data_IF_877322694416
#
_entry.id   IF_877322694416
#
_cell.length_a   1.000
_cell.length_b   1.000
_cell.length_c   1.000
_cell.angle_alpha   90.00
_cell.angle_beta   90.00
_cell.angle_gamma   90.00
#
_symmetry.space_group_name_H-M   'P 1'
#
loop_
_entity.id
_entity.type
_entity.pdbx_description
1 polymer ?
#
# COMPACT_ATOMS: atom_id res chain seq x y z
N UNK A 1 10.44 28.52 -21.15
CA UNK A 1 9.99 28.51 -19.27
C UNK A 1 8.91 27.98 -19.10
N UNK A 2 9.06 27.14 -17.76
CA UNK A 2 8.24 26.58 -17.26
C UNK A 2 7.35 27.07 -15.95
N UNK A 3 6.42 26.81 -15.81
CA UNK A 3 5.33 27.16 -14.90
C UNK A 3 4.46 26.58 -13.92
N UNK A 4 4.22 26.25 -12.82
CA UNK A 4 3.28 25.71 -12.68
C UNK A 4 2.69 25.85 -11.26
N UNK A 5 1.17 26.00 -11.09
CA UNK A 5 0.99 26.22 -9.89
C UNK A 5 -0.28 24.82 -8.90
N UNK A 6 0.15 24.17 -8.23
CA UNK A 6 -0.05 22.72 -7.79
C UNK A 6 -0.83 23.45 -6.57
N UNK A 7 -1.90 22.81 -6.22
CA UNK A 7 -2.46 22.95 -4.83
C UNK A 7 -3.23 21.76 -4.53
N UNK A 8 -2.93 21.14 -3.37
CA UNK A 8 -3.59 19.26 -3.03
C UNK A 8 -3.99 19.56 -1.42
N UNK A 9 -5.29 19.69 -1.65
CA UNK A 9 -5.81 19.48 0.07
C UNK A 9 -6.05 18.06 -0.01
N UNK A 10 -5.83 17.19 1.11
CA UNK A 10 -6.22 16.19 1.71
C UNK A 10 -6.20 15.92 3.14
N UNK A 11 -7.46 15.35 3.45
CA UNK A 11 -7.99 15.03 4.65
C UNK A 11 -8.58 13.66 4.91
N UNK A 12 -7.79 12.79 5.67
CA UNK A 12 -8.36 11.73 6.20
C UNK A 12 -8.86 11.54 7.51
N UNK A 13 -10.29 10.99 7.52
CA UNK A 13 -10.89 10.74 9.01
C UNK A 13 -10.98 9.17 8.90
N UNK A 14 -10.60 8.65 10.08
CA UNK A 14 -10.93 7.20 10.82
C UNK A 14 -11.17 7.05 12.07
N UNK A 15 -12.56 6.16 11.77
CA UNK A 15 -12.89 5.97 12.86
C UNK A 15 -12.83 3.94 13.30
N UNK A 16 -12.34 3.68 13.98
CA UNK A 16 -12.26 2.30 14.76
C UNK A 16 -12.66 1.75 16.26
N UNK A 17 -13.09 0.32 16.38
CA UNK A 17 -13.48 -0.07 17.31
C UNK A 17 -12.28 -2.14 17.28
N UNK A 18 -12.23 -2.06 18.32
CA UNK A 18 -11.08 -3.42 18.43
C UNK A 18 -11.68 -3.79 19.43
N UNK A 19 -11.76 -5.23 19.35
CA UNK A 19 -11.97 -6.44 21.13
C UNK A 19 -11.08 -6.65 20.65
N UNK A 20 -10.53 -7.62 21.65
CA UNK A 20 -9.51 -8.63 22.06
C UNK A 20 -10.02 -9.63 23.21
N UNK A 21 -9.85 -10.26 23.11
CA UNK A 21 -10.46 -11.62 24.89
C UNK A 21 -8.74 -12.58 24.38
N UNK A 22 -8.75 -13.54 25.87
CA UNK A 22 -8.32 -14.73 25.88
C UNK A 22 -9.00 -15.64 26.40
N UNK A 23 -8.98 -17.11 25.58
CA UNK A 23 -10.02 -17.95 26.13
C UNK A 23 -9.18 -18.96 26.05
N UNK A 24 -8.65 -19.43 27.25
CA UNK A 24 -7.56 -20.70 27.70
C UNK A 24 -6.38 -20.52 26.59
N UNK A 25 -6.19 -20.86 25.65
CA UNK A 25 -5.30 -20.89 24.55
C UNK A 25 -5.14 -20.31 23.51
N UNK A 26 -6.10 -20.05 23.35
CA UNK A 26 -6.69 -18.65 22.42
C UNK A 26 -6.79 -17.11 22.48
N UNK A 27 -5.99 -16.55 21.74
CA UNK A 27 -6.06 -15.04 21.90
C UNK A 27 -6.89 -14.55 20.61
N UNK A 28 -8.33 -14.02 20.40
CA UNK A 28 -9.48 -13.83 19.91
C UNK A 28 -9.16 -12.12 19.75
N UNK A 29 -8.74 -11.82 18.69
CA UNK A 29 -9.14 -10.51 18.04
C UNK A 29 -9.92 -10.11 16.89
N UNK A 30 -10.65 -9.42 16.99
CA UNK A 30 -11.94 -8.30 16.08
C UNK A 30 -11.64 -7.19 15.77
N UNK A 31 -12.33 -6.40 14.79
CA UNK A 31 -12.42 -4.91 14.70
C UNK A 31 -12.48 -4.61 13.84
N UNK A 32 -13.35 -3.35 13.35
CA UNK A 32 -13.24 -2.65 12.36
C UNK A 32 -13.12 -1.52 12.25
N UNK A 33 -13.00 -1.11 11.02
CA UNK A 33 -12.40 0.28 10.79
C UNK A 33 -13.24 0.94 9.50
N UNK A 34 -13.26 2.14 9.98
CA UNK A 34 -14.24 3.03 8.74
C UNK A 34 -13.51 4.48 8.53
N UNK A 35 -12.89 4.23 6.97
CA UNK A 35 -11.80 5.42 6.77
C UNK A 35 -12.88 6.44 5.70
N UNK A 36 -12.71 7.64 5.96
CA UNK A 36 -13.22 8.64 4.92
C UNK A 36 -11.82 9.60 3.98
N UNK A 37 -12.08 9.19 2.78
CA UNK A 37 -10.26 10.02 2.40
C UNK A 37 -11.44 11.07 1.44
N UNK A 38 -10.73 12.14 1.65
CA UNK A 38 -11.30 13.37 0.82
C UNK A 38 -9.81 13.91 -0.15
N UNK A 39 -9.54 14.26 -0.76
CA UNK A 39 -8.54 14.79 -1.53
C UNK A 39 -9.47 15.72 -3.29
N UNK A 40 -8.62 17.14 -2.93
CA UNK A 40 -9.22 18.01 -3.96
C UNK A 40 -7.56 18.56 -4.38
N UNK A 41 -7.36 18.27 -5.54
CA UNK A 41 -6.29 18.67 -6.44
C UNK A 41 -6.43 19.61 -7.27
N UNK A 42 -5.86 20.67 -7.52
CA UNK A 42 -5.92 21.85 -8.92
C UNK A 42 -4.55 21.59 -9.18
N UNK A 43 -3.85 21.51 -10.01
CA UNK A 43 -3.09 21.86 -11.05
C UNK A 43 -3.02 22.61 -12.20
N UNK A 44 -2.46 23.53 -12.82
CA UNK A 44 -2.01 24.31 -13.93
C UNK A 44 -0.76 24.28 -14.25
N UNK A 45 -0.27 23.67 -15.37
CA UNK A 45 1.24 23.59 -15.72
C UNK A 45 0.87 23.99 -17.38
N UNK A 46 2.24 25.10 -17.50
CA UNK A 46 2.09 25.66 -18.63
C UNK A 46 3.74 25.59 -18.89
N UNK A 47 4.02 25.56 -20.44
CA UNK A 47 5.47 25.32 -20.94
C UNK A 47 5.60 26.79 -22.11
N UNK A 48 5.94 27.30 -21.77
CA UNK A 48 6.55 28.38 -22.94
C UNK A 48 7.84 28.21 -23.33
N UNK A 49 7.86 28.84 -24.37
CA UNK A 49 9.27 28.33 -25.30
C UNK A 49 9.26 29.64 -26.74
N UNK A 50 10.94 30.14 -26.23
CA UNK A 50 11.18 31.26 -27.80
C UNK A 50 11.74 30.08 -28.59
N UNK A 51 11.94 30.64 -29.53
CA UNK A 51 12.31 30.41 -31.25
C UNK A 51 14.26 29.84 -30.96
N UNK A 52 14.82 30.66 -29.74
CA UNK A 52 16.20 30.67 -29.84
C UNK A 52 17.09 30.27 -30.59
N UNK A 53 16.48 30.95 -32.02
CA UNK A 53 17.61 30.39 -32.75
C UNK A 53 17.83 29.16 -33.79
N UNK A 54 17.15 27.88 -33.26
CA UNK A 54 17.08 26.28 -33.56
C UNK A 54 15.29 26.27 -34.40
N UNK A 55 14.69 26.60 -34.61
CA UNK A 55 13.96 26.40 -35.08
C UNK A 55 13.12 27.41 -36.09
N UNK A 56 12.71 27.28 -37.68
CA UNK A 56 12.05 28.48 -38.75
C UNK A 56 10.83 28.11 -38.85
N UNK A 57 10.02 29.10 -38.77
CA UNK A 57 10.19 30.47 -38.61
C UNK A 57 10.95 30.95 -37.15
N UNK A 58 12.11 31.76 -37.14
CA UNK A 58 12.14 32.55 -35.72
C UNK A 58 11.43 34.12 -35.47
N UNK A 59 11.10 33.57 -33.89
CA UNK A 59 10.77 34.69 -33.30
C UNK A 59 11.13 34.87 -32.40
N UNK A 60 12.20 35.92 -31.75
CA UNK A 60 12.68 36.52 -30.24
C UNK A 60 11.53 37.01 -29.47
N UNK A 61 10.31 37.34 -30.31
CA UNK A 61 9.24 38.74 -29.55
C UNK A 61 8.34 37.74 -28.77
N UNK A 62 8.08 36.58 -29.60
CA UNK A 62 6.38 36.21 -28.94
C UNK A 62 6.95 34.64 -28.13
N UNK A 63 7.02 34.26 -27.05
CA UNK A 63 6.49 33.26 -26.25
C UNK A 63 5.33 32.52 -27.03
N UNK A 64 5.49 30.99 -27.38
CA UNK A 64 4.73 30.30 -27.94
C UNK A 64 4.67 29.17 -26.84
N UNK A 65 3.03 28.97 -26.74
CA UNK A 65 2.70 28.13 -25.80
C UNK A 65 2.52 26.40 -26.24
N UNK A 66 3.87 25.69 -25.79
CA UNK A 66 3.94 24.28 -25.99
C UNK A 66 2.83 23.21 -25.42
N UNK A 67 2.77 23.35 -24.24
CA UNK A 67 2.46 22.54 -23.12
C UNK A 67 1.93 23.48 -22.56
N UNK A 68 0.15 22.70 -22.22
CA UNK A 68 -0.90 23.15 -21.08
C UNK A 68 -1.60 22.35 -20.83
N UNK A 69 -0.98 22.19 -19.21
CA UNK A 69 -1.92 20.33 -18.51
C UNK A 69 -2.41 21.69 -17.30
N UNK A 70 -3.91 21.06 -17.47
CA UNK A 70 -5.35 21.92 -16.52
C UNK A 70 -5.63 20.47 -15.62
N UNK A 71 -5.44 20.23 -14.60
CA UNK A 71 -6.56 19.35 -13.42
C UNK A 71 -7.42 20.22 -11.92
N UNK A 72 -8.54 19.50 -12.34
CA UNK A 72 -8.97 19.89 -11.30
C UNK A 72 -9.96 18.71 -11.01
N UNK A 73 -9.67 17.69 -9.73
CA UNK A 73 -9.96 16.74 -9.13
C UNK A 73 -10.83 16.80 -8.01
N UNK A 74 -11.52 16.04 -7.57
CA UNK A 74 -12.35 15.80 -6.37
C UNK A 74 -12.32 14.39 -5.84
N UNK A 75 -11.83 13.83 -5.18
CA UNK A 75 -12.34 12.41 -4.60
C UNK A 75 -12.42 12.16 -3.45
N UNK A 76 -13.92 11.50 -3.00
CA UNK A 76 -14.37 11.16 -2.08
C UNK A 76 -14.67 9.77 -1.80
N UNK A 77 -13.90 9.35 -1.17
CA UNK A 77 -13.66 7.64 -0.75
C UNK A 77 -13.86 6.87 0.69
N UNK A 78 -14.80 6.69 0.79
CA UNK A 78 -15.17 5.68 1.83
C UNK A 78 -14.55 4.60 1.94
N UNK A 79 -13.85 3.72 2.70
CA UNK A 79 -13.25 2.37 3.02
C UNK A 79 -13.89 1.87 4.45
N UNK A 80 -14.45 0.84 4.38
CA UNK A 80 -14.51 -0.38 5.29
C UNK A 80 -14.30 -1.45 5.41
N UNK A 81 -13.44 -1.65 6.78
CA UNK A 81 -12.23 -2.56 6.95
C UNK A 81 -13.12 -3.58 8.09
N UNK A 82 -12.92 -5.03 8.31
CA UNK A 82 -13.35 -5.48 9.29
C UNK A 82 -12.11 -6.71 9.44
N UNK A 83 -11.74 -7.35 9.82
CA UNK A 83 -11.00 -7.99 10.50
C UNK A 83 -11.06 -9.18 11.82
N UNK A 84 -11.26 -10.55 11.48
CA UNK A 84 -10.96 -11.31 13.01
C UNK A 84 -10.11 -12.21 12.80
N UNK A 85 -9.33 -12.54 13.97
CA UNK A 85 -7.86 -13.20 14.08
C UNK A 85 -7.93 -13.96 15.11
N UNK A 86 -7.64 -14.88 15.16
CA UNK A 86 -7.06 -15.84 16.20
C UNK A 86 -5.90 -16.58 16.53
N UNK A 87 -4.94 -16.37 17.12
CA UNK A 87 -3.62 -16.50 17.88
C UNK A 87 -3.97 -17.89 19.09
N UNK A 88 -3.82 -19.18 18.50
CA UNK A 88 -3.85 -20.70 19.58
C UNK A 88 -2.22 -20.53 19.71
N UNK A 89 -2.16 -21.02 21.18
CA UNK A 89 -0.76 -21.42 21.83
C UNK A 89 -1.19 -22.87 22.51
N UNK A 90 0.32 -23.42 21.89
CA UNK A 90 0.13 -25.05 21.86
C UNK A 90 1.71 -25.30 22.94
N UNK A 91 1.85 -25.62 24.10
CA UNK A 91 2.43 -26.44 24.55
C UNK A 91 2.90 -28.21 24.05
N UNK A 92 3.67 -28.44 23.33
CA UNK A 92 3.72 -29.85 23.29
C UNK A 92 5.00 -30.74 23.64
N UNK A 93 4.99 -31.83 23.74
CA UNK A 93 6.00 -32.43 24.43
C UNK A 93 7.52 -32.37 22.99
N UNK A 94 7.26 -31.60 21.92
CA UNK A 94 8.69 -31.44 20.86
C UNK A 94 8.53 -29.82 20.59
N UNK A 95 7.78 -28.92 22.13
CA UNK A 95 8.28 -27.63 21.54
C UNK A 95 6.82 -26.93 22.12
N UNK A 96 7.10 -25.46 21.95
CA UNK A 96 6.24 -24.31 21.90
C UNK A 96 5.82 -23.96 20.26
N UNK A 97 4.06 -24.38 20.02
CA UNK A 97 3.78 -23.83 18.68
C UNK A 97 2.94 -22.25 18.96
N UNK A 98 3.31 -21.55 18.72
CA UNK A 98 2.12 -20.26 18.01
C UNK A 98 1.46 -20.38 16.71
N UNK A 99 0.35 -20.37 16.78
CA UNK A 99 -0.19 -20.38 15.76
C UNK A 99 -1.60 -19.32 15.39
N UNK A 100 -1.23 -18.58 14.75
CA UNK A 100 -1.63 -17.28 13.93
C UNK A 100 -2.11 -16.95 12.67
N UNK A 101 -4.01 -17.14 12.78
CA UNK A 101 -4.94 -17.27 11.49
C UNK A 101 -5.73 -16.02 11.41
N UNK A 102 -6.29 -15.40 10.45
CA UNK A 102 -6.80 -14.31 10.52
C UNK A 102 -7.44 -13.81 8.57
N UNK A 103 -8.63 -13.39 8.73
CA UNK A 103 -9.31 -13.05 7.62
C UNK A 103 -9.33 -11.47 8.18
N UNK A 104 -9.66 -10.22 6.49
CA UNK A 104 -9.37 -9.07 6.71
C UNK A 104 -10.40 -9.25 5.49
N UNK A 105 -11.79 -8.23 5.61
CA UNK A 105 -12.56 -7.80 4.72
C UNK A 105 -11.88 -6.59 4.54
N UNK A 106 -12.48 -6.18 3.56
CA UNK A 106 -12.31 -4.65 3.31
C UNK A 106 -13.43 -4.57 1.83
N UNK A 107 -14.39 -3.40 2.01
CA UNK A 107 -15.18 -2.86 1.30
C UNK A 107 -14.83 -1.36 0.53
N UNK A 108 -14.19 -0.89 -0.64
CA UNK A 108 -14.04 0.60 -0.98
C UNK A 108 -15.29 0.98 -1.55
N UNK A 109 -15.95 2.04 -1.43
CA UNK A 109 -16.75 2.73 -2.54
C UNK A 109 -16.58 3.46 -3.59
N UNK A 110 -15.36 3.64 -3.91
CA UNK A 110 -14.86 4.29 -4.77
C UNK A 110 -14.79 3.55 -6.13
N UNK A 111 -14.76 2.66 -6.15
CA UNK A 111 -14.66 1.30 -7.42
C UNK A 111 -15.56 0.32 -7.77
N UNK A 112 -16.18 0.48 -5.79
CA UNK A 112 -17.10 -0.52 -5.58
C UNK A 112 -16.29 -2.04 -5.33
N UNK A 113 -15.11 -2.35 -5.32
CA UNK A 113 -14.37 -2.73 -4.86
C UNK A 113 -14.43 -3.85 -3.19
N UNK A 114 -14.19 -4.70 -4.01
CA UNK A 114 -14.49 -5.72 -2.06
C UNK A 114 -13.35 -6.92 -2.45
N UNK A 115 -12.69 -7.17 -1.32
CA UNK A 115 -11.66 -8.08 -1.13
C UNK A 115 -11.56 -8.89 0.44
N UNK A 116 -11.03 -10.27 0.17
CA UNK A 116 -10.64 -10.92 1.60
C UNK A 116 -9.44 -10.94 1.28
N UNK A 117 -8.59 -11.05 2.42
CA UNK A 117 -6.87 -10.77 2.75
C UNK A 117 -7.01 -11.70 4.12
N UNK A 118 -6.88 -13.55 3.65
CA UNK A 118 -6.19 -14.77 4.35
C UNK A 118 -4.89 -14.19 4.82
N UNK A 119 -4.64 -14.42 6.37
CA UNK A 119 -2.99 -14.51 6.53
C UNK A 119 -3.01 -15.67 7.79
N UNK A 120 -1.64 -16.08 7.65
CA UNK A 120 -1.65 -17.64 8.33
C UNK A 120 -0.27 -16.86 8.71
N UNK A 121 0.42 -17.31 10.27
CA UNK A 121 1.48 -17.87 10.80
C UNK A 121 1.90 -18.97 11.99
N UNK A 122 2.93 -19.30 11.39
CA UNK A 122 3.20 -20.31 12.75
C UNK A 122 4.51 -19.73 13.33
N UNK A 123 4.86 -20.02 14.78
CA UNK A 123 5.64 -20.20 15.48
C UNK A 123 6.47 -21.14 16.20
N UNK A 124 7.69 -21.47 15.87
CA UNK A 124 7.75 -23.01 16.82
C UNK A 124 9.39 -22.68 17.19
N UNK A 125 9.06 -23.23 18.95
CA UNK A 125 10.19 -22.97 19.70
C UNK A 125 10.61 -24.95 20.17
N UNK A 126 11.40 -25.28 19.89
CA UNK A 126 11.62 -26.78 20.06
C UNK A 126 12.06 -26.71 21.67
N UNK A 127 11.75 -28.02 22.69
CA UNK A 127 11.70 -28.29 23.85
C UNK A 127 13.04 -28.40 23.99
N UNK A 128 13.90 -29.08 23.37
CA UNK A 128 15.34 -29.86 23.56
C UNK A 128 16.66 -28.44 23.09
N UNK A 129 16.03 -27.16 22.26
CA UNK A 129 16.65 -25.96 22.25
C UNK A 129 16.20 -24.68 21.79
N UNK A 130 15.68 -24.51 23.02
CA UNK A 130 15.10 -23.44 23.10
C UNK A 130 15.79 -22.14 22.58
N UNK A 131 16.91 -22.14 22.42
CA UNK A 131 17.84 -21.02 21.45
C UNK A 131 17.10 -20.45 20.29
N UNK A 132 16.59 -21.67 19.54
CA UNK A 132 16.14 -21.88 18.39
C UNK A 132 14.61 -21.24 18.13
N UNK A 133 14.48 -20.42 17.01
CA UNK A 133 13.15 -20.11 16.68
C UNK A 133 12.94 -20.04 15.26
N UNK A 134 11.48 -20.68 14.83
CA UNK A 134 11.49 -20.94 13.59
C UNK A 134 9.81 -20.49 13.50
N UNK A 135 9.79 -19.33 12.17
CA UNK A 135 8.89 -19.08 11.91
C UNK A 135 8.54 -19.14 10.04
N UNK A 136 7.43 -19.60 10.09
CA UNK A 136 6.54 -19.29 8.77
C UNK A 136 5.46 -17.94 8.80
N UNK A 137 5.16 -17.47 7.80
CA UNK A 137 4.11 -16.44 7.66
C UNK A 137 3.76 -16.51 6.16
N UNK A 138 2.42 -16.55 5.75
CA UNK A 138 1.93 -16.19 4.57
C UNK A 138 0.59 -15.39 4.56
N UNK A 139 0.38 -14.91 3.39
CA UNK A 139 -0.94 -14.55 3.19
C UNK A 139 -1.26 -13.09 1.77
N UNK A 140 -2.54 -13.17 1.67
CA UNK A 140 -2.98 -12.08 0.56
C UNK A 140 -2.84 -10.74 1.02
N UNK A 141 -1.96 -10.09 0.49
CA UNK A 141 -2.46 -8.59 0.58
C UNK A 141 -3.01 -8.00 -0.53
N UNK A 142 -3.44 -6.79 -0.23
CA UNK A 142 -4.32 -5.84 -1.51
C UNK A 142 -3.66 -3.97 -0.74
N UNK A 143 -3.44 -3.30 -1.69
CA UNK A 143 -2.95 -2.22 -1.99
C UNK A 143 -3.69 -1.46 -2.40
N UNK A 144 -4.76 -0.56 -2.09
CA UNK A 144 -5.56 0.40 -2.72
C UNK A 144 -4.94 1.70 -3.06
N UNK A 145 -4.76 1.99 -4.54
CA UNK A 145 -4.40 3.07 -5.04
C UNK A 145 -4.48 4.19 -4.71
N UNK A 146 -3.12 4.38 -4.20
CA UNK A 146 -3.10 6.22 -4.06
C UNK A 146 -3.88 7.42 -4.94
N UNK A 147 -3.73 7.84 -4.63
CA UNK A 147 -4.74 9.22 -5.18
C UNK A 147 -3.79 9.35 -6.26
N UNK A 148 -2.21 9.57 -6.46
CA UNK A 148 -1.94 9.90 -7.90
C UNK A 148 -1.97 8.79 -8.60
N UNK A 149 -1.90 7.33 -8.65
CA UNK A 149 -2.10 6.42 -9.29
C UNK A 149 -3.47 5.83 -9.76
N UNK A 150 -4.80 7.04 -9.21
CA UNK A 150 -5.60 7.26 -10.24
C UNK A 150 -5.25 8.40 -11.10
N UNK A 151 -4.48 9.04 -11.59
CA UNK A 151 -4.83 9.82 -12.41
C UNK A 151 -4.11 9.60 -13.69
N UNK A 152 -4.94 9.85 -14.62
CA UNK A 152 -4.87 9.60 -15.88
C UNK A 152 -4.67 10.55 -17.18
N UNK A 153 -4.14 10.71 -17.72
CA UNK A 153 -3.64 11.94 -18.56
C UNK A 153 -4.44 11.76 -19.95
N UNK A 154 -5.34 12.70 -20.24
CA UNK A 154 -6.15 12.91 -21.88
C UNK A 154 -5.63 14.50 -22.05
N UNK A 155 -5.60 13.90 -23.45
CA UNK A 155 -5.45 15.33 -24.22
C UNK A 155 -6.82 15.16 -24.87
N UNK A 156 -7.53 16.40 -24.63
CA UNK A 156 -8.45 17.15 -25.26
C UNK A 156 -8.29 18.44 -25.88
N UNK A 157 -8.95 19.16 -26.99
CA UNK A 157 -8.39 19.98 -27.89
C UNK A 157 -7.43 20.68 -27.61
N UNK A 158 -6.14 19.87 -27.81
CA UNK A 158 -4.82 20.57 -27.52
C UNK A 158 -4.63 20.89 -26.01
N UNK A 159 -5.45 20.67 -25.21
CA UNK A 159 -4.95 20.84 -23.73
C UNK A 159 -4.77 19.17 -22.96
N UNK A 160 -3.82 19.11 -21.91
CA UNK A 160 -3.79 17.93 -21.74
C UNK A 160 -4.51 18.13 -20.25
N UNK A 161 -5.08 17.19 -20.32
CA UNK A 161 -6.13 17.23 -18.95
C UNK A 161 -6.27 15.66 -18.25
N UNK A 162 -5.90 16.21 -16.67
CA UNK A 162 -5.90 15.09 -15.92
C UNK A 162 -7.11 14.68 -14.94
N UNK A 163 -7.93 13.33 -15.29
CA UNK A 163 -9.03 12.67 -15.23
C UNK A 163 -7.99 11.69 -13.70
N UNK A 164 -9.35 11.75 -12.82
CA UNK A 164 -9.33 10.34 -12.19
C UNK A 164 -10.00 8.90 -12.51
N UNK A 165 -8.85 7.99 -13.16
CA UNK A 165 -9.38 6.44 -12.98
C UNK A 165 -10.49 5.92 -12.02
N UNK A 166 -11.68 5.79 -12.47
CA UNK A 166 -13.01 5.39 -11.47
C UNK A 166 -12.27 3.69 -11.47
N UNK A 167 -11.95 3.07 -12.39
CA UNK A 167 -11.65 1.52 -12.60
C UNK A 167 -10.56 1.08 -11.74
N UNK A 168 -10.01 2.01 -11.16
CA UNK A 168 -8.27 1.54 -11.01
C UNK A 168 -8.69 0.85 -9.87
N UNK A 169 -7.99 -0.77 -9.84
CA UNK A 169 -8.44 -1.72 -8.82
C UNK A 169 -7.30 -1.79 -7.85
N UNK A 170 -7.13 -2.31 -6.59
CA UNK A 170 -6.54 -2.08 -5.49
C UNK A 170 -4.95 -3.77 -5.81
N UNK A 171 -3.76 -3.40 -5.88
CA UNK A 171 -3.15 -3.76 -6.23
C UNK A 171 -2.92 -5.39 -5.30
N UNK A 172 -2.62 -6.42 -5.96
CA UNK A 172 -3.01 -7.76 -5.38
C UNK A 172 -0.83 -8.11 -4.87
N UNK A 173 -1.01 -8.86 -4.00
CA UNK A 173 0.26 -9.70 -3.68
C UNK A 173 0.18 -10.83 -2.86
N UNK A 174 0.55 -11.80 -3.33
CA UNK A 174 0.91 -13.21 -1.94
C UNK A 174 2.44 -13.28 -1.71
N UNK A 175 2.40 -13.57 -0.51
CA UNK A 175 3.61 -13.48 0.55
C UNK A 175 4.05 -14.78 1.04
N UNK A 176 5.05 -15.23 0.74
CA UNK A 176 5.32 -16.20 2.08
C UNK A 176 6.36 -15.82 2.23
N UNK A 177 6.98 -16.12 4.03
CA UNK A 177 8.21 -15.87 4.87
C UNK A 177 8.30 -17.35 5.48
N UNK A 178 10.01 -17.37 5.48
CA UNK A 178 10.36 -18.54 6.18
C UNK A 178 11.41 -17.67 7.19
N UNK A 179 11.86 -17.94 8.34
CA UNK A 179 12.57 -17.48 9.28
C UNK A 179 12.90 -17.98 10.19
N UNK A 180 14.20 -17.89 10.89
CA UNK A 180 14.67 -18.26 12.15
C UNK A 180 16.09 -17.74 13.01
N UNK A 181 15.62 -17.70 14.05
CA UNK A 181 16.32 -16.70 15.17
C UNK A 181 17.17 -17.87 15.69
N UNK A 182 18.57 -17.42 16.16
CA UNK A 182 19.60 -18.49 16.93
C UNK A 182 20.07 -17.51 17.92
N UNK A 183 19.55 -18.12 19.29
CA UNK A 183 20.43 -17.10 20.65
C UNK A 183 21.23 -17.36 20.68
N UNK A 184 22.11 -17.00 21.38
CA UNK A 184 23.35 -17.33 21.64
C UNK A 184 24.41 -16.73 22.68
N UNK A 185 25.15 -16.94 23.84
CA UNK A 185 26.19 -16.07 25.05
C UNK A 185 27.59 -16.72 24.02
N UNK A 186 27.77 -15.30 23.81
CA UNK A 186 29.42 -15.48 23.55
C UNK A 186 30.35 -14.29 24.77
N UNK A 187 31.06 -14.04 24.78
CA UNK A 187 31.75 -13.14 25.97
C UNK A 187 31.11 -12.80 26.88
N UNK A 188 29.95 -13.62 27.68
CA UNK A 188 29.11 -13.11 28.54
C UNK A 188 28.07 -11.94 28.19
N UNK A 189 27.85 -12.21 27.08
CA UNK A 189 26.83 -11.30 26.23
C UNK A 189 25.60 -11.73 25.43
N UNK A 190 24.49 -11.89 25.39
CA UNK A 190 23.27 -12.23 24.62
C UNK A 190 23.36 -11.73 23.16
N UNK A 191 23.68 -12.52 22.40
CA UNK A 191 23.41 -12.48 20.84
C UNK A 191 22.35 -13.00 20.09
N UNK A 192 21.96 -12.38 18.83
CA UNK A 192 21.18 -13.25 18.50
C UNK A 192 21.44 -13.62 16.93
N UNK A 193 21.50 -14.33 15.69
CA UNK A 193 21.56 -14.51 14.88
C UNK A 193 19.72 -14.81 14.32
N UNK A 194 19.39 -14.01 13.16
CA UNK A 194 18.08 -13.22 12.63
C UNK A 194 18.49 -14.14 10.95
N UNK A 195 17.78 -15.35 10.19
CA UNK A 195 17.99 -15.30 8.97
C UNK A 195 16.88 -15.62 8.54
N UNK A 196 16.08 -14.46 7.21
CA UNK A 196 14.51 -14.61 6.97
C UNK A 196 14.90 -14.99 5.50
N UNK A 197 13.84 -15.93 4.35
CA UNK A 197 14.01 -15.85 3.46
C UNK A 197 12.07 -15.03 3.27
N UNK A 198 11.94 -14.73 1.77
CA UNK A 198 10.42 -14.17 1.49
C UNK A 198 10.72 -15.07 0.22
N UNK A 199 9.30 -14.93 -0.26
CA UNK A 199 9.16 -14.55 -1.62
C UNK A 199 7.51 -14.16 -2.04
N UNK A 200 7.37 -13.65 -2.78
CA UNK A 200 6.65 -12.00 -3.09
C UNK A 200 6.14 -12.35 -4.25
N UNK A 201 4.68 -12.61 -4.65
CA UNK A 201 4.45 -12.94 -6.21
C UNK A 201 3.21 -11.62 -6.21
N UNK A 202 3.65 -10.33 -7.19
CA UNK A 202 2.79 -9.13 -7.67
C UNK A 202 1.58 -10.22 -8.28
N UNK A 203 0.47 -9.25 -8.48
CA UNK A 203 -0.70 -9.50 -9.15
C UNK A 203 -1.10 -8.19 -9.20
N UNK A 204 -1.69 -7.71 -10.07
CA UNK A 204 -2.39 -6.46 -11.13
C UNK A 204 -1.70 -5.30 -10.39
N UNK A 205 -0.06 -5.26 -10.27
CA UNK A 205 0.64 -3.99 -10.37
C UNK A 205 -0.42 -2.33 -11.10
N UNK A 206 -0.25 -1.51 -10.70
CA UNK A 206 -0.34 -0.44 -11.52
C UNK A 206 0.88 0.10 -11.80
N UNK A 207 1.66 0.46 -13.55
CA UNK A 207 2.39 0.74 -14.00
C UNK A 207 3.08 1.94 -13.67
N UNK A 208 3.64 2.75 -13.12
CA UNK A 208 4.38 3.91 -13.39
C UNK A 208 4.73 4.06 -14.51
N UNK A 209 3.99 5.16 -15.67
CA UNK A 209 5.07 5.54 -16.71
C UNK A 209 5.31 6.35 -16.15
N UNK A 210 6.99 6.66 -16.44
CA UNK A 210 7.74 7.91 -16.02
C UNK A 210 7.62 8.78 -16.93
N UNK A 211 7.05 9.05 -17.72
CA UNK A 211 6.31 9.99 -18.61
C UNK A 211 5.67 11.02 -18.07
N UNK A 212 4.57 10.70 -17.03
CA UNK A 212 3.29 11.29 -16.08
C UNK A 212 3.91 12.54 -14.94
N UNK A 213 5.48 13.01 -15.28
CA UNK A 213 6.01 14.09 -14.37
C UNK A 213 5.49 14.94 -14.84
#
# INVERSE_FOLDING_TARGET
MEHARNFLNARIFKLGLRFGTRLYSHQLSAGIDWRKEYAMERSREWEMRDSSGYSLPHSAETLQLIRSLHSENRLTAHTTEAFLQDTYRKNAAIGLFNITYGLRFTYRNWNSESFFSPRFSIGFIPSRRDNWTFRLATGWYYQTPFYKELRQTTMRNGVTEVLLNTQARSQRSFQLVIGSDYAFRMMNRPFKLTAEAYYKYFSRLIPYSVDNV
#
